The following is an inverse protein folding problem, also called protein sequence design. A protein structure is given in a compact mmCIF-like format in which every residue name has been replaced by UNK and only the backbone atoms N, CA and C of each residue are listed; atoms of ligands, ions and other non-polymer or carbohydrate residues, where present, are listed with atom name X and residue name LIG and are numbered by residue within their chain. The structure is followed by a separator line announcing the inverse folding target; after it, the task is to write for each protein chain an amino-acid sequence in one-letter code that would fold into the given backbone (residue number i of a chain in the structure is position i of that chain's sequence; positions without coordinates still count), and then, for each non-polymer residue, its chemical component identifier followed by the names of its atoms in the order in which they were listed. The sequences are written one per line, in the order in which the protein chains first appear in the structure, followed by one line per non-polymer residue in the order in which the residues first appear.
data_IF_599323227871
#
_entry.id   IF_599323227871
#
_cell.length_a   1.000
_cell.length_b   1.000
_cell.length_c   1.000
_cell.angle_alpha   90.00
_cell.angle_beta   90.00
_cell.angle_gamma   90.00
#
_symmetry.space_group_name_H-M   'P 1'
#
loop_
_entity.id
_entity.type
_entity.pdbx_description
1 polymer ?
#
# COMPACT_ATOMS: atom_id res chain seq x y z
N UNK A 1 -19.99 -40.44 15.48
CA UNK A 1 -19.97 -40.03 14.29
C UNK A 1 -19.89 -37.79 14.05
N UNK A 2 -18.66 -38.44 13.23
CA UNK A 2 -17.67 -36.74 13.09
C UNK A 2 -18.45 -36.41 11.85
N UNK A 3 -18.72 -34.93 11.80
CA UNK A 3 -19.19 -34.08 10.73
C UNK A 3 -18.49 -33.97 9.32
N UNK A 4 -18.60 -34.30 8.63
CA UNK A 4 -18.48 -34.96 7.46
C UNK A 4 -17.68 -33.18 7.24
N UNK A 5 -16.67 -32.91 7.43
CA UNK A 5 -15.68 -31.75 6.86
C UNK A 5 -16.10 -31.73 4.94
N UNK A 6 -17.53 -31.02 4.52
CA UNK A 6 -17.90 -30.87 3.11
C UNK A 6 -16.91 -29.27 2.87
N UNK A 7 -15.55 -29.46 2.80
CA UNK A 7 -15.17 -28.85 1.84
C UNK A 7 -15.31 -29.12 0.47
N UNK A 8 -15.84 -27.57 0.40
CA UNK A 8 -16.31 -27.11 -1.39
C UNK A 8 -14.88 -26.89 -1.97
N UNK A 9 -14.99 -27.83 -2.81
CA UNK A 9 -13.41 -28.04 -3.71
C UNK A 9 -13.60 -26.91 -4.39
N UNK A 10 -13.49 -25.78 -4.14
CA UNK A 10 -13.58 -24.13 -5.05
C UNK A 10 -12.40 -24.93 -6.20
N UNK A 11 -12.64 -25.17 -7.62
CA UNK A 11 -11.99 -25.15 -8.84
C UNK A 11 -11.33 -24.01 -9.16
N UNK A 12 -9.58 -24.56 -9.12
CA UNK A 12 -8.90 -23.86 -9.49
C UNK A 12 -9.11 -23.00 -10.73
N UNK A 13 -8.85 -21.62 -10.36
CA UNK A 13 -8.73 -20.44 -11.97
C UNK A 13 -7.54 -20.42 -12.64
N UNK A 14 -7.82 -20.35 -13.96
CA UNK A 14 -6.41 -19.60 -14.60
C UNK A 14 -6.66 -18.36 -14.44
N UNK A 15 -5.84 -17.17 -13.85
CA UNK A 15 -5.78 -15.91 -13.74
C UNK A 15 -4.59 -15.56 -14.79
N UNK A 16 -4.61 -14.80 -15.44
CA UNK A 16 -3.69 -13.74 -15.96
C UNK A 16 -3.59 -12.11 -14.76
N UNK A 17 -2.43 -12.05 -14.26
CA UNK A 17 -2.26 -10.96 -13.81
C UNK A 17 -1.51 -10.16 -14.91
N UNK A 18 -2.10 -8.63 -15.32
CA UNK A 18 -1.04 -7.74 -16.17
C UNK A 18 -0.61 -6.69 -15.37
N UNK A 19 0.99 -6.40 -15.00
CA UNK A 19 0.87 -5.06 -15.06
C UNK A 19 2.64 -4.51 -15.59
N UNK A 20 2.53 -3.23 -14.86
CA UNK A 20 3.73 -2.71 -15.63
C UNK A 20 5.13 -2.26 -14.52
N UNK A 21 4.36 -2.92 -12.86
CA UNK A 21 5.07 -2.96 -12.40
C UNK A 21 5.21 -4.26 -11.43
N UNK A 22 6.29 -4.32 -10.89
CA UNK A 22 6.25 -5.71 -10.16
C UNK A 22 7.79 -6.17 -9.32
N UNK A 23 7.79 -6.81 -8.51
CA UNK A 23 9.03 -7.66 -7.74
C UNK A 23 10.12 -7.75 -9.06
N UNK A 24 11.25 -7.41 -8.25
CA UNK A 24 12.09 -6.70 -7.40
C UNK A 24 11.76 -5.27 -7.56
N UNK A 25 11.33 -4.23 -8.26
CA UNK A 25 10.98 -2.91 -8.23
C UNK A 25 10.03 -3.08 -6.54
N UNK A 26 11.10 -1.32 -6.19
CA UNK A 26 10.85 -1.25 -4.65
C UNK A 26 9.50 0.02 -4.63
N UNK A 27 8.47 -0.78 -4.91
CA UNK A 27 7.06 0.70 -4.58
C UNK A 27 6.07 -0.40 -3.82
N UNK A 28 5.43 0.59 -3.23
CA UNK A 28 3.58 -0.22 -2.82
C UNK A 28 3.13 -1.16 -3.54
N UNK A 29 2.96 -1.06 -4.82
CA UNK A 29 1.75 -1.20 -5.55
C UNK A 29 2.70 -3.00 -6.26
N UNK A 30 3.93 -3.00 -6.30
CA UNK A 30 4.86 -4.37 -6.83
C UNK A 30 4.59 -4.77 -5.29
N UNK A 31 4.95 -4.50 -4.40
CA UNK A 31 4.76 -5.49 -3.73
C UNK A 31 3.60 -6.01 -2.90
N UNK A 32 2.53 -5.24 -3.10
CA UNK A 32 0.90 -5.74 -2.75
C UNK A 32 1.21 -7.46 -4.00
N UNK A 33 1.26 -6.82 -5.65
CA UNK A 33 0.81 -7.72 -6.69
C UNK A 33 1.85 -9.10 -6.31
N UNK A 34 3.08 -8.52 -5.96
CA UNK A 34 4.11 -9.94 -5.43
C UNK A 34 2.79 -10.50 -4.63
N UNK A 35 2.76 -10.39 -3.51
CA UNK A 35 2.03 -10.86 -1.86
C UNK A 35 0.78 -11.56 -2.42
N UNK A 36 -0.21 -11.38 -3.42
CA UNK A 36 -1.62 -11.24 -4.37
C UNK A 36 -0.75 -12.47 -5.13
N UNK A 37 -0.37 -12.11 -6.00
CA UNK A 37 0.35 -13.69 -6.90
C UNK A 37 0.47 -14.40 -6.02
N UNK A 38 1.43 -14.82 -5.09
CA UNK A 38 1.93 -15.59 -4.63
C UNK A 38 0.99 -16.14 -3.57
N UNK A 39 0.19 -15.89 -2.76
CA UNK A 39 -1.19 -16.03 -2.14
C UNK A 39 -1.74 -16.78 -2.98
N UNK A 40 -2.25 -16.41 -4.24
CA UNK A 40 -3.00 -17.58 -5.45
C UNK A 40 -2.64 -18.38 -5.57
N UNK A 41 -1.28 -18.88 -6.18
CA UNK A 41 -0.21 -19.59 -6.36
C UNK A 41 -0.47 -20.63 -5.10
N UNK A 42 -0.60 -19.92 -4.04
CA UNK A 42 -0.45 -21.06 -3.07
C UNK A 42 -1.83 -21.41 -2.38
N UNK A 43 -2.82 -21.25 -3.15
CA UNK A 43 -4.26 -21.39 -2.88
C UNK A 43 -4.48 -22.16 -3.94
N UNK A 44 -3.76 -22.87 -5.01
CA UNK A 44 -3.72 -23.42 -5.76
C UNK A 44 -4.34 -23.40 -6.92
N UNK A 45 -4.50 -21.61 -7.50
CA UNK A 45 -4.58 -21.35 -8.63
C UNK A 45 -3.88 -20.82 -9.66
N UNK A 46 -3.57 -21.75 -11.13
CA UNK A 46 -2.97 -21.22 -11.99
C UNK A 46 -2.63 -19.63 -12.48
N UNK A 47 -1.93 -19.00 -12.40
CA UNK A 47 -1.40 -17.71 -11.71
C UNK A 47 -0.38 -17.32 -12.93
N UNK A 48 -0.81 -16.66 -14.44
CA UNK A 48 0.19 -15.81 -15.40
C UNK A 48 0.18 -14.85 -15.23
N UNK A 49 1.77 -14.33 -15.21
CA UNK A 49 1.94 -12.86 -15.34
C UNK A 49 2.39 -12.10 -16.34
N UNK A 50 1.97 -10.97 -16.62
CA UNK A 50 2.48 -10.00 -17.72
C UNK A 50 2.60 -8.78 -17.52
N UNK A 51 4.06 -9.11 -17.57
CA UNK A 51 4.84 -7.58 -17.46
C UNK A 51 5.97 -7.47 -18.68
N UNK A 52 5.99 -6.12 -18.12
CA UNK A 52 7.67 -5.58 -18.85
C UNK A 52 8.79 -6.24 -18.60
N UNK A 53 9.90 -6.25 -19.34
CA UNK A 53 11.29 -6.97 -19.31
C UNK A 53 11.87 -6.15 -17.78
N UNK A 54 12.35 -6.73 -17.24
CA UNK A 54 13.30 -5.93 -16.04
C UNK A 54 14.62 -6.21 -16.03
N UNK A 55 16.01 -5.67 -15.65
CA UNK A 55 17.24 -5.68 -15.74
C UNK A 55 17.66 -6.98 -15.42
N UNK A 56 16.76 -7.78 -14.11
CA UNK A 56 16.87 -8.91 -13.59
C UNK A 56 16.64 -10.17 -14.79
N UNK A 57 15.87 -10.11 -15.82
CA UNK A 57 14.86 -10.99 -15.88
C UNK A 57 15.92 -11.12 -17.82
N UNK A 58 17.71 -10.81 -17.82
CA UNK A 58 18.81 -11.06 -19.19
C UNK A 58 18.54 -12.44 -19.62
N UNK A 59 18.14 -13.29 -18.79
CA UNK A 59 18.48 -15.05 -19.08
C UNK A 59 16.83 -15.33 -18.80
N UNK A 60 16.07 -14.81 -18.75
CA UNK A 60 14.18 -15.40 -18.60
C UNK A 60 13.59 -15.37 -20.13
N UNK A 61 13.42 -16.49 -20.22
CA UNK A 61 12.57 -16.71 -21.73
C UNK A 61 10.66 -16.51 -20.83
N UNK A 62 10.43 -16.15 -21.75
CA UNK A 62 8.37 -16.66 -21.56
C UNK A 62 8.13 -17.69 -21.74
N UNK A 63 7.14 -18.12 -20.49
CA UNK A 63 6.36 -19.66 -20.56
C UNK A 63 5.12 -19.24 -20.40
N UNK A 64 4.69 -20.44 -19.94
CA UNK A 64 2.97 -20.41 -19.45
C UNK A 64 2.93 -19.76 -18.22
N UNK A 65 3.75 -19.37 -17.51
CA UNK A 65 3.19 -18.14 -16.22
C UNK A 65 3.70 -17.44 -16.32
N UNK A 66 4.79 -16.77 -17.57
CA UNK A 66 5.29 -15.70 -17.15
C UNK A 66 5.57 -14.89 -19.00
N UNK A 67 4.79 -14.01 -19.28
CA UNK A 67 4.69 -13.53 -20.47
C UNK A 67 5.33 -12.40 -20.28
N UNK A 68 6.89 -12.15 -20.91
CA UNK A 68 7.48 -10.87 -21.07
C UNK A 68 7.12 -9.86 -22.34
N UNK A 69 7.14 -8.59 -21.84
CA UNK A 69 6.99 -7.47 -23.39
C UNK A 69 8.24 -6.78 -23.04
N UNK A 70 8.33 -5.73 -24.32
CA UNK A 70 9.59 -4.88 -23.94
C UNK A 70 8.92 -3.56 -23.39
N UNK A 71 9.74 -3.23 -22.58
CA UNK A 71 9.38 -1.94 -21.46
C UNK A 71 10.00 -0.77 -22.16
N UNK A 72 9.99 0.51 -21.77
CA UNK A 72 10.21 1.76 -22.25
C UNK A 72 10.18 2.55 -21.02
N UNK A 73 11.56 3.29 -20.55
CA UNK A 73 11.53 3.92 -19.24
C UNK A 73 10.40 5.01 -18.98
N UNK A 74 9.82 5.28 -17.86
CA UNK A 74 8.69 6.28 -17.56
C UNK A 74 9.62 7.46 -17.60
N UNK A 75 9.45 8.83 -18.36
CA UNK A 75 10.12 9.93 -18.00
C UNK A 75 9.97 10.88 -16.73
N UNK A 76 11.00 11.07 -16.07
CA UNK A 76 10.55 11.43 -14.87
C UNK A 76 10.48 10.54 -13.79
N UNK A 77 10.72 9.13 -13.51
CA UNK A 77 10.01 8.17 -12.89
C UNK A 77 11.42 6.95 -12.59
N UNK A 78 12.45 7.10 -12.49
CA UNK A 78 13.93 6.19 -12.81
C UNK A 78 13.45 4.59 -11.75
N UNK A 79 13.60 3.41 -13.12
CA UNK A 79 13.07 2.27 -12.32
C UNK A 79 11.83 1.89 -12.94
N UNK A 80 10.94 2.73 -13.03
CA UNK A 80 9.50 2.42 -13.78
C UNK A 80 9.35 2.50 -15.23
N UNK A 81 8.48 1.68 -15.88
CA UNK A 81 8.45 1.46 -17.02
C UNK A 81 7.14 1.15 -17.71
N UNK A 82 6.92 1.61 -18.91
CA UNK A 82 5.94 1.78 -19.61
C UNK A 82 5.90 0.05 -20.52
N UNK A 83 4.87 -0.75 -20.37
CA UNK A 83 4.81 -2.00 -21.15
C UNK A 83 4.42 -1.62 -22.80
N UNK A 84 5.19 -2.68 -23.82
CA UNK A 84 5.09 -1.73 -24.93
C UNK A 84 3.15 -2.84 -25.21
N UNK A 85 2.42 -1.60 -25.56
CA UNK A 85 1.18 -2.31 -26.19
C UNK A 85 1.39 -4.23 -27.26
N UNK A 86 1.10 -4.96 -26.82
CA UNK A 86 1.02 -6.41 -27.31
C UNK A 86 -0.43 -6.73 -27.58
N UNK A 87 -1.29 -6.34 -28.11
CA UNK A 87 -2.66 -6.92 -28.18
C UNK A 87 -2.65 -8.33 -28.73
N UNK A 88 -2.33 -7.89 -30.06
CA UNK A 88 -2.08 -9.23 -30.80
C UNK A 88 -1.38 -10.83 -30.18
N UNK A 89 -0.01 -10.21 -29.44
CA UNK A 89 0.46 -11.50 -28.98
C UNK A 89 -0.51 -11.80 -27.32
N UNK A 90 -1.01 -10.96 -27.16
CA UNK A 90 -2.20 -11.37 -26.13
C UNK A 90 -3.57 -12.00 -26.71
N UNK A 91 -4.04 -11.84 -27.66
CA UNK A 91 -5.18 -12.24 -28.56
C UNK A 91 -4.86 -13.58 -29.13
N UNK A 92 -3.59 -13.96 -29.36
CA UNK A 92 -2.90 -15.34 -29.74
C UNK A 92 -2.88 -16.11 -29.10
N UNK A 93 -2.56 -15.73 -27.51
CA UNK A 93 -1.91 -16.20 -26.46
C UNK A 93 -3.45 -16.69 -26.00
N UNK A 94 -4.77 -16.23 -25.72
CA UNK A 94 -5.59 -15.91 -24.81
C UNK A 94 -6.44 -17.06 -25.62
N UNK A 95 -6.49 -16.96 -27.41
CA UNK A 95 -6.96 -17.67 -28.09
C UNK A 95 -6.57 -19.21 -27.73
N UNK A 96 -5.42 -19.62 -27.45
CA UNK A 96 -4.86 -21.32 -26.96
C UNK A 96 -5.15 -21.40 -25.72
N UNK A 97 -4.74 -20.32 -24.91
CA UNK A 97 -4.72 -20.82 -23.39
C UNK A 97 -5.44 -19.38 -22.51
N UNK A 98 -6.85 -20.05 -22.95
CA UNK A 98 -7.73 -19.00 -22.46
C UNK A 98 -7.63 -18.75 -21.14
N UNK A 99 -7.59 -17.60 -20.08
CA UNK A 99 -7.89 -17.09 -18.32
C UNK A 99 -9.12 -17.27 -18.29
N UNK A 100 -9.84 -17.88 -17.38
CA UNK A 100 -10.71 -17.45 -16.56
C UNK A 100 -11.38 -15.83 -16.19
N UNK A 101 -10.45 -15.40 -15.89
CA UNK A 101 -10.34 -13.70 -15.88
C UNK A 101 -8.89 -13.26 -15.67
N UNK A 102 -8.93 -12.40 -16.22
CA UNK A 102 -7.38 -11.28 -16.07
C UNK A 102 -7.79 -9.95 -14.77
N UNK A 103 -6.58 -10.30 -14.07
CA UNK A 103 -6.61 -8.77 -13.04
C UNK A 103 -5.59 -7.93 -13.79
N UNK A 104 -5.79 -6.50 -14.07
CA UNK A 104 -5.34 -5.63 -14.90
C UNK A 104 -5.03 -4.67 -13.54
N UNK A 105 -3.68 -4.45 -13.22
CA UNK A 105 -3.30 -3.77 -12.15
C UNK A 105 -2.74 -2.58 -12.41
N UNK A 106 -2.04 -1.99 -14.10
CA UNK A 106 -1.97 -0.86 -14.35
C UNK A 106 -2.37 -0.19 -15.49
N UNK A 107 -3.05 1.27 -15.77
CA UNK A 107 -3.76 1.62 -17.13
C UNK A 107 -2.83 1.53 -18.00
N UNK A 108 -1.58 1.68 -18.60
CA UNK A 108 -0.60 1.66 -18.73
C UNK A 108 -0.83 1.39 -20.19
N UNK A 109 -0.10 1.34 -21.47
CA UNK A 109 -0.39 0.89 -22.54
C UNK A 109 -0.66 -0.39 -22.61
N UNK A 110 -0.05 -1.54 -21.75
CA UNK A 110 -0.08 -2.51 -21.60
C UNK A 110 -1.43 -3.44 -21.25
N UNK A 111 -1.74 -2.59 -19.75
CA UNK A 111 -3.00 -2.51 -19.29
C UNK A 111 -3.85 -2.12 -20.21
N UNK A 112 -3.75 -1.37 -21.40
CA UNK A 112 -4.92 -1.50 -22.11
C UNK A 112 -5.17 -1.95 -23.26
N UNK A 113 -3.65 -2.73 -23.68
CA UNK A 113 -3.44 -3.45 -24.99
C UNK A 113 -4.62 -5.18 -24.22
N UNK A 114 -4.34 -5.43 -23.00
CA UNK A 114 -4.90 -6.44 -22.15
C UNK A 114 -6.68 -6.38 -22.07
N UNK A 115 -6.72 -4.95 -21.89
CA UNK A 115 -8.34 -4.97 -21.43
C UNK A 115 -9.21 -4.92 -22.94
N UNK A 116 -8.63 -4.30 -24.34
CA UNK A 116 -9.09 -4.80 -25.54
C UNK A 116 -9.13 -6.18 -25.94
N UNK A 117 -7.49 -6.99 -25.66
CA UNK A 117 -7.53 -8.18 -26.44
C UNK A 117 -9.34 -9.11 -25.28
N UNK A 118 -9.45 -8.81 -24.02
CA UNK A 118 -10.54 -9.56 -23.22
C UNK A 118 -11.63 -9.40 -23.44
N UNK A 119 -11.86 -7.89 -24.21
CA UNK A 119 -13.06 -7.56 -24.27
C UNK A 119 -13.42 -8.06 -25.72
N UNK A 120 -12.68 -8.54 -26.69
CA UNK A 120 -12.76 -9.03 -28.23
C UNK A 120 -12.69 -10.32 -27.72
N UNK A 121 -12.42 -10.86 -26.84
CA UNK A 121 -12.60 -12.67 -26.59
C UNK A 121 -13.30 -13.44 -25.06
N UNK A 122 -14.53 -11.92 -25.13
CA UNK A 122 -15.21 -12.18 -23.77
C UNK A 122 -15.14 -12.87 -22.67
N UNK A 123 -13.33 -12.43 -22.10
CA UNK A 123 -12.94 -12.88 -20.59
C UNK A 123 -13.29 -11.46 -19.63
N UNK A 124 -13.53 -12.07 -18.58
CA UNK A 124 -14.12 -10.90 -17.59
C UNK A 124 -12.59 -10.49 -17.45
N UNK A 125 -12.88 -9.55 -16.82
CA UNK A 125 -11.54 -7.71 -16.13
C UNK A 125 -12.01 -7.67 -15.32
N UNK A 126 -11.55 -8.26 -13.81
CA UNK A 126 -11.00 -6.64 -13.04
C UNK A 126 -9.93 -6.01 -12.95
N UNK A 127 -10.04 -4.83 -12.51
CA UNK A 127 -9.15 -3.81 -12.69
C UNK A 127 -8.90 -3.37 -11.24
N UNK A 128 -7.75 -2.70 -11.00
CA UNK A 128 -7.00 -2.79 -9.74
C UNK A 128 -6.78 -0.86 -9.62
N UNK A 129 -7.34 -0.10 -9.02
CA UNK A 129 -6.84 1.35 -8.90
C UNK A 129 -5.78 2.12 -7.98
N UNK A 130 -4.83 1.78 -8.72
CA UNK A 130 -3.88 2.31 -7.93
C UNK A 130 -2.91 3.52 -7.98
N UNK A 131 -3.78 4.79 -8.60
CA UNK A 131 -3.28 6.32 -9.23
C UNK A 131 -3.58 7.25 -7.93
N UNK A 132 -2.98 8.07 -7.80
CA UNK A 132 -3.41 8.90 -6.83
C UNK A 132 -3.67 10.07 -7.80
N UNK A 133 -4.73 10.57 -8.28
CA UNK A 133 -4.93 12.15 -8.47
C UNK A 133 -4.38 13.28 -7.57
N UNK A 134 -4.57 13.23 -6.87
CA UNK A 134 -3.94 14.04 -6.38
C UNK A 134 -2.43 14.60 -6.42
N UNK A 135 -1.50 13.65 -6.87
CA UNK A 135 -0.31 13.64 -7.32
C UNK A 135 0.06 14.30 -8.40
N UNK A 136 -0.75 13.85 -9.61
CA UNK A 136 -1.27 14.41 -10.32
C UNK A 136 -1.66 15.58 -11.19
N UNK A 137 -2.24 16.29 -9.85
CA UNK A 137 -3.21 17.53 -10.03
C UNK A 137 -2.05 18.63 -9.27
N UNK A 138 -1.62 18.31 -8.35
CA UNK A 138 -0.31 19.06 -7.75
C UNK A 138 0.33 19.06 -9.06
N UNK A 139 1.68 18.25 -9.66
CA UNK A 139 2.55 18.51 -10.44
C UNK A 139 2.75 18.96 -11.54
N UNK A 140 1.06 18.82 -12.18
CA UNK A 140 1.45 19.54 -13.66
C UNK A 140 0.63 20.54 -14.01
N UNK A 141 0.13 21.49 -12.68
CA UNK A 141 -0.76 22.82 -13.37
C UNK A 141 -1.34 22.83 -14.15
N UNK A 142 -1.57 21.95 -14.96
CA UNK A 142 -2.48 21.80 -16.27
C UNK A 142 -3.82 21.21 -16.23
N UNK A 143 -4.65 22.11 -15.41
CA UNK A 143 -6.24 21.75 -15.53
C UNK A 143 -6.76 20.96 -16.74
N UNK A 144 -6.27 21.00 -17.86
CA UNK A 144 -7.00 20.48 -18.67
C UNK A 144 -6.46 19.03 -19.22
N UNK A 145 -4.96 18.46 -19.12
CA UNK A 145 -4.27 17.44 -19.09
C UNK A 145 -5.26 16.27 -17.90
N UNK A 146 -5.08 17.02 -16.64
CA UNK A 146 -5.60 15.72 -15.10
C UNK A 146 -7.05 16.03 -15.73
N UNK A 147 -8.31 16.40 -16.63
CA UNK A 147 -9.23 16.10 -17.15
C UNK A 147 -9.09 14.87 -17.94
N UNK A 148 -8.05 15.25 -19.02
CA UNK A 148 -8.22 13.84 -19.70
C UNK A 148 -7.64 12.73 -19.43
N UNK A 149 -6.89 13.05 -18.43
CA UNK A 149 -6.55 11.76 -17.60
C UNK A 149 -7.65 11.34 -16.59
N UNK A 150 -8.34 12.24 -16.40
CA UNK A 150 -8.85 11.47 -15.63
C UNK A 150 -9.94 10.72 -16.29
N UNK A 151 -10.75 11.32 -17.35
CA UNK A 151 -11.41 10.99 -18.39
C UNK A 151 -11.27 9.84 -19.13
N UNK A 152 -9.42 9.12 -19.38
CA UNK A 152 -9.11 8.07 -20.01
C UNK A 152 -9.17 7.26 -18.41
N UNK A 153 -8.62 7.24 -17.66
CA UNK A 153 -8.93 6.67 -16.59
C UNK A 153 -10.72 5.99 -16.30
N UNK A 154 -11.59 6.92 -15.97
CA UNK A 154 -12.69 6.54 -15.97
C UNK A 154 -13.38 5.66 -17.11
N UNK A 155 -12.93 5.61 -18.53
CA UNK A 155 -12.71 4.97 -19.80
C UNK A 155 -12.91 3.66 -19.17
N UNK A 156 -11.28 3.62 -19.17
CA UNK A 156 -10.69 2.93 -18.79
C UNK A 156 -11.52 1.25 -17.81
N UNK A 157 -11.72 2.24 -16.69
CA UNK A 157 -11.94 1.09 -15.43
C UNK A 157 -13.90 1.19 -15.54
N UNK A 158 -14.19 1.49 -16.44
CA UNK A 158 -15.85 1.74 -16.37
C UNK A 158 -16.09 0.54 -17.71
N UNK A 159 -14.94 0.03 -17.89
CA UNK A 159 -14.67 -1.23 -19.39
C UNK A 159 -14.54 -2.51 -18.29
N UNK A 160 -14.09 -2.50 -17.23
CA UNK A 160 -13.50 -3.87 -16.93
C UNK A 160 -15.00 -4.30 -16.20
N UNK A 161 -15.42 -5.44 -15.81
CA UNK A 161 -15.80 -5.91 -15.17
C UNK A 161 -16.37 -5.07 -13.52
N UNK A 162 -15.68 -5.04 -13.05
CA UNK A 162 -15.30 -4.55 -11.88
C UNK A 162 -13.55 -3.69 -11.70
N UNK A 163 -13.77 -2.33 -10.67
CA UNK A 163 -12.41 -2.03 -10.39
C UNK A 163 -12.83 -2.08 -8.43
N UNK A 164 -10.94 -2.85 -8.21
CA UNK A 164 -10.47 -3.05 -7.03
C UNK A 164 -9.91 -1.86 -6.25
N UNK A 165 -10.21 -0.51 -4.91
CA UNK A 165 -9.99 0.28 -4.81
C UNK A 165 -9.47 -0.09 -3.79
N UNK A 166 -8.39 0.67 -3.09
CA UNK A 166 -7.74 0.20 -1.23
C UNK A 166 -8.66 0.76 -0.40
N UNK A 167 -9.22 2.02 -0.34
CA UNK A 167 -10.23 2.42 0.66
C UNK A 167 -11.31 2.59 0.01
N UNK A 168 -11.85 3.25 1.48
CA UNK A 168 -13.56 3.51 1.34
C UNK A 168 -13.63 5.16 1.27
N UNK A 169 -12.31 5.82 1.45
CA UNK A 169 -12.40 7.08 0.72
C UNK A 169 -12.19 7.47 -1.11
N UNK A 170 -11.21 6.80 -1.23
CA UNK A 170 -10.66 6.96 -2.47
C UNK A 170 -12.12 6.17 -3.07
N UNK A 171 -12.67 5.03 -2.70
CA UNK A 171 -13.96 4.74 -3.38
C UNK A 171 -15.33 5.62 -3.17
N UNK A 172 -15.24 6.33 -2.46
CA UNK A 172 -16.49 7.92 -2.65
C UNK A 172 -15.94 8.54 -3.62
N UNK A 173 -14.58 8.99 -3.86
CA UNK A 173 -14.04 9.91 -4.35
C UNK A 173 -14.00 9.78 -6.05
N UNK A 174 -13.65 7.88 -6.32
CA UNK A 174 -14.00 7.56 -7.69
C UNK A 174 -15.78 7.73 -7.51
N UNK A 175 -16.60 7.55 -7.03
CA UNK A 175 -18.05 7.61 -7.29
C UNK A 175 -18.56 8.78 -7.55
N UNK A 176 -18.05 9.78 -7.20
CA UNK A 176 -18.67 11.21 -7.48
C UNK A 176 -18.04 11.45 -8.49
N UNK A 177 -17.01 11.04 -9.37
CA UNK A 177 -16.03 11.25 -10.08
C UNK A 177 -16.99 9.77 -11.43
N UNK A 178 -17.68 9.88 -11.01
CA UNK A 178 -18.64 8.64 -11.71
C UNK A 178 -17.65 7.39 -12.42
N UNK A 179 -17.14 6.58 -11.96
CA UNK A 179 -16.41 5.55 -11.69
C UNK A 179 -17.65 4.50 -11.50
N UNK A 180 -17.95 3.33 -11.76
CA UNK A 180 -18.64 2.21 -11.84
C UNK A 180 -18.21 1.07 -10.93
N UNK A 181 -19.03 0.36 -10.57
CA UNK A 181 -19.08 -1.35 -10.60
C UNK A 181 -17.53 -1.40 -9.69
N UNK A 182 -17.43 -0.57 -8.53
CA UNK A 182 -16.33 -0.37 -7.48
C UNK A 182 -16.62 -1.02 -6.39
N UNK A 183 -15.43 -2.00 -6.28
CA UNK A 183 -15.35 -2.60 -4.96
C UNK A 183 -14.03 -2.23 -3.95
N UNK A 184 -13.95 -2.53 -2.48
CA UNK A 184 -13.00 -2.44 -1.85
C UNK A 184 -12.11 -3.92 -1.59
N UNK A 185 -10.80 -3.51 -2.21
CA UNK A 185 -9.72 -4.43 -1.80
C UNK A 185 -8.64 -3.92 -0.81
N UNK A 186 -8.70 -3.96 0.31
CA UNK A 186 -7.60 -3.41 1.32
C UNK A 186 -6.33 -3.74 1.10
N UNK A 187 -5.28 -3.18 1.85
CA UNK A 187 -3.69 -4.35 1.54
C UNK A 187 -3.82 -5.10 2.88
N UNK A 188 -2.67 -6.35 3.13
CA UNK A 188 -2.55 -6.68 4.23
C UNK A 188 -1.59 -6.03 4.64
N UNK A 189 -0.82 -6.94 6.00
CA UNK A 189 0.44 -6.28 7.04
C UNK A 189 0.89 -8.09 7.29
N UNK A 190 1.75 -8.08 6.86
CA UNK A 190 3.23 -9.23 7.14
C UNK A 190 3.01 -9.45 8.96
N UNK A 191 2.01 -9.35 9.78
CA UNK A 191 2.09 -9.12 11.07
C UNK A 191 3.15 -10.47 11.65
N UNK A 192 3.56 -11.38 11.35
CA UNK A 192 4.87 -11.77 11.59
C UNK A 192 5.70 -11.47 11.34
N UNK A 193 6.31 -10.55 10.21
CA UNK A 193 7.51 -9.69 10.34
C UNK A 193 7.54 -8.31 10.81
N UNK A 194 6.43 -7.74 11.13
CA UNK A 194 6.37 -6.34 11.84
C UNK A 194 5.24 -6.96 13.04
N UNK A 195 6.35 -6.80 13.89
CA UNK A 195 5.78 -7.75 15.69
C UNK A 195 6.85 -7.03 16.78
N UNK A 196 5.84 -6.75 17.86
CA UNK A 196 6.34 -5.98 18.96
C UNK A 196 7.82 -6.54 19.38
N UNK A 197 8.01 -8.38 19.01
CA UNK A 197 8.89 -8.79 20.08
C UNK A 197 10.63 -8.82 18.65
N UNK A 198 9.85 -8.27 17.35
CA UNK A 198 11.26 -7.59 17.32
C UNK A 198 11.77 -6.56 17.54
N UNK A 199 11.64 -5.52 18.65
CA UNK A 199 12.51 -4.48 19.34
C UNK A 199 13.61 -5.24 20.17
N UNK A 200 14.73 -4.40 19.50
CA UNK A 200 16.39 -4.77 19.71
C UNK A 200 16.94 -3.57 20.76
N UNK A 201 17.07 -3.60 21.63
CA UNK A 201 17.61 -2.77 23.10
C UNK A 201 19.07 -2.36 22.74
N UNK A 202 19.95 -3.22 21.39
CA UNK A 202 20.98 -2.80 21.12
C UNK A 202 21.15 -1.55 19.70
N UNK A 203 19.82 -2.27 19.25
CA UNK A 203 19.51 0.03 18.21
C UNK A 203 19.14 0.69 18.55
N UNK A 204 18.34 0.62 19.96
CA UNK A 204 17.74 1.60 21.42
C UNK A 204 19.45 2.49 21.37
N UNK A 205 20.39 1.58 22.02
CA UNK A 205 21.69 2.15 22.25
C UNK A 205 22.15 2.76 21.84
N UNK A 206 22.40 2.39 20.04
CA UNK A 206 22.82 2.95 19.08
C UNK A 206 22.04 4.15 18.98
N UNK A 207 21.00 4.42 19.05
CA UNK A 207 20.11 5.88 19.11
C UNK A 207 20.36 6.66 20.11
N UNK A 208 21.57 5.90 21.50
CA UNK A 208 21.79 6.78 22.70
C UNK A 208 20.41 6.83 23.87
N UNK A 209 20.03 6.11 23.28
CA UNK A 209 18.14 5.55 24.02
C UNK A 209 18.21 4.44 24.51
N UNK A 210 17.49 4.19 26.24
CA UNK A 210 16.88 3.60 27.30
C UNK A 210 15.87 2.75 26.76
N UNK A 211 14.87 1.95 27.32
CA UNK A 211 13.81 1.76 27.34
C UNK A 211 12.91 2.41 27.92
N UNK A 212 13.29 3.56 28.71
CA UNK A 212 12.19 4.31 29.47
C UNK A 212 12.37 5.63 28.73
N UNK A 213 12.77 5.64 27.49
CA UNK A 213 13.26 7.12 26.64
C UNK A 213 12.17 6.76 25.47
N UNK A 214 11.94 7.65 24.74
CA UNK A 214 10.96 7.77 23.53
C UNK A 214 11.73 7.90 22.43
N UNK A 215 11.58 6.89 21.40
CA UNK A 215 11.89 6.75 20.00
C UNK A 215 10.87 7.25 19.43
N UNK A 216 10.17 8.57 18.55
CA UNK A 216 10.24 8.53 17.66
C UNK A 216 10.30 8.36 16.04
N UNK A 217 9.47 7.45 15.70
CA UNK A 217 10.14 7.26 14.45
C UNK A 217 9.45 8.18 13.40
N UNK A 218 10.02 8.12 11.87
CA UNK A 218 9.06 8.70 11.02
C UNK A 218 10.14 7.68 9.47
N UNK A 219 8.80 6.85 8.87
CA UNK A 219 9.31 5.54 8.02
C UNK A 219 8.91 5.91 6.45
N UNK A 220 9.28 6.20 5.13
CA UNK A 220 8.88 6.42 3.92
C UNK A 220 10.12 7.33 3.61
N UNK A 221 9.73 7.56 2.47
CA UNK A 221 10.55 8.07 1.04
C UNK A 221 10.66 9.74 1.62
N UNK A 222 11.96 10.03 1.65
CA UNK A 222 11.74 11.39 1.81
C UNK A 222 11.84 12.68 0.71
N UNK A 223 10.41 12.90 0.51
CA UNK A 223 10.14 13.57 -0.67
C UNK A 223 8.70 14.49 0.12
N UNK A 224 7.92 15.94 -0.75
CA UNK A 224 7.46 17.15 -0.32
C UNK A 224 6.11 16.00 0.08
N UNK A 225 5.52 15.24 -0.81
CA UNK A 225 3.78 14.88 -0.16
C UNK A 225 4.26 14.22 1.44
N UNK A 226 4.98 13.96 1.87
CA UNK A 226 5.44 13.42 3.10
C UNK A 226 5.13 14.49 4.38
N UNK A 227 5.50 15.91 3.76
CA UNK A 227 5.02 16.51 5.07
C UNK A 227 6.70 16.71 5.95
N UNK A 228 7.80 16.64 5.47
CA UNK A 228 8.39 16.81 6.62
C UNK A 228 9.09 18.08 7.59
N UNK A 229 8.28 19.18 6.90
CA UNK A 229 8.45 20.79 7.52
C UNK A 229 7.63 20.27 8.96
N UNK A 230 6.56 19.41 8.67
CA UNK A 230 5.74 19.26 9.77
C UNK A 230 5.93 18.14 10.67
N UNK A 231 6.66 17.00 10.29
CA UNK A 231 7.59 15.94 11.00
C UNK A 231 8.35 17.04 12.04
N UNK A 232 9.43 17.93 11.53
CA UNK A 232 10.21 18.86 12.14
C UNK A 232 9.15 19.16 13.44
N UNK A 233 8.47 20.20 12.88
CA UNK A 233 7.81 21.12 13.93
C UNK A 233 6.76 20.21 15.20
N UNK A 234 6.18 19.15 14.64
CA UNK A 234 5.60 18.15 15.35
C UNK A 234 6.98 17.74 16.76
N UNK A 235 8.12 17.66 16.02
CA UNK A 235 9.18 16.85 17.05
C UNK A 235 9.35 17.96 17.87
N UNK A 236 10.03 19.22 17.73
CA UNK A 236 10.38 20.06 18.50
C UNK A 236 9.04 20.51 19.62
N UNK A 237 8.29 20.42 19.33
CA UNK A 237 6.97 20.75 19.76
C UNK A 237 7.19 19.79 21.30
N UNK A 238 7.09 18.69 20.75
CA UNK A 238 7.26 17.39 21.86
C UNK A 238 8.39 17.65 22.53
N UNK A 239 9.84 17.89 21.92
CA UNK A 239 10.78 18.06 22.74
C UNK A 239 10.36 19.50 23.88
N UNK A 240 10.13 20.51 23.19
CA UNK A 240 9.13 21.74 24.03
C UNK A 240 8.21 21.26 25.13
N UNK A 241 7.13 20.49 24.96
CA UNK A 241 6.78 20.70 25.87
C UNK A 241 6.79 19.02 26.98
N UNK A 242 7.84 18.00 26.63
CA UNK A 242 8.31 17.15 27.15
C UNK A 242 10.01 17.23 28.01
N UNK A 243 10.36 18.33 28.27
CA UNK A 243 11.90 18.68 28.58
C UNK A 243 12.24 17.60 29.46
N UNK A 244 11.73 17.06 30.21
CA UNK A 244 12.25 16.23 31.18
C UNK A 244 12.19 14.56 30.80
N UNK A 245 12.03 13.94 29.48
CA UNK A 245 12.09 13.42 28.63
C UNK A 245 12.99 13.13 27.32
N UNK A 246 13.81 12.76 27.66
CA UNK A 246 14.57 12.13 26.66
C UNK A 246 13.95 11.46 25.26
N UNK A 247 13.62 12.50 23.91
CA UNK A 247 13.04 12.08 22.83
C UNK A 247 14.35 11.86 21.79
N UNK A 248 14.42 10.61 20.68
CA UNK A 248 14.79 11.13 19.77
C UNK A 248 14.28 11.05 19.15
N UNK A 249 14.21 11.56 17.09
CA UNK A 249 13.92 11.51 15.57
C UNK A 249 14.68 10.21 15.35
N UNK A 250 13.75 9.50 14.72
CA UNK A 250 14.42 8.29 13.97
C UNK A 250 13.63 8.00 12.49
N UNK A 251 14.65 8.43 11.81
CA UNK A 251 14.08 8.76 10.19
C UNK A 251 14.51 7.58 9.74
N UNK A 252 13.58 6.69 8.64
CA UNK A 252 13.94 5.67 8.23
C UNK A 252 13.41 5.47 6.86
N UNK A 253 14.17 6.17 5.79
CA UNK A 253 13.88 6.16 4.21
C UNK A 253 15.01 6.99 3.70
N UNK A 254 14.83 7.20 2.27
CA UNK A 254 15.56 7.98 1.74
C UNK A 254 14.62 9.16 0.64
N UNK A 255 15.52 9.78 -0.05
CA UNK A 255 14.63 10.99 -1.22
C UNK A 255 15.46 12.05 -1.17
N UNK A 256 15.04 12.89 -2.14
CA UNK A 256 15.19 13.84 -2.17
C UNK A 256 15.44 15.28 -1.36
N UNK A 257 15.05 15.24 0.14
CA UNK A 257 14.61 16.13 1.08
C UNK A 257 15.68 15.55 2.32
N UNK A 258 16.35 14.67 2.20
CA UNK A 258 17.05 14.05 3.10
C UNK A 258 17.74 14.55 3.72
N UNK A 259 19.10 15.51 2.50
CA UNK A 259 19.98 16.51 2.92
C UNK A 259 19.45 17.94 3.56
N UNK A 260 18.57 18.00 3.09
CA UNK A 260 17.25 19.70 3.78
C UNK A 260 17.22 19.12 5.27
N UNK A 261 16.50 17.70 5.70
CA UNK A 261 16.05 17.74 7.08
C UNK A 261 17.20 17.46 7.80
N UNK A 262 18.63 16.78 7.07
CA UNK A 262 19.34 16.54 7.75
C UNK A 262 20.24 17.67 8.18
N UNK A 263 20.29 18.50 7.57
CA UNK A 263 20.85 20.34 8.17
C UNK A 263 20.00 20.87 8.79
N UNK A 264 18.56 21.16 8.83
CA UNK A 264 17.67 21.18 10.03
C UNK A 264 17.40 20.82 11.37
N UNK A 265 17.97 19.58 11.07
CA UNK A 265 17.26 18.70 12.19
C UNK A 265 19.00 17.25 12.49
N UNK A 266 19.99 18.21 12.83
CA UNK A 266 21.54 17.40 12.71
C UNK A 266 21.39 16.37 14.34
N UNK A 267 20.75 16.47 15.28
CA UNK A 267 20.10 15.67 16.35
C UNK A 267 19.28 14.38 15.92
N UNK A 268 18.50 14.71 14.70
CA UNK A 268 18.01 13.23 14.22
C UNK A 268 18.55 11.93 14.09
N UNK A 269 18.10 10.56 14.29
CA UNK A 269 19.14 9.38 13.64
C UNK A 269 18.79 9.14 12.02
N UNK A 270 19.52 9.52 11.08
CA UNK A 270 18.73 8.89 9.61
C UNK A 270 19.61 8.01 9.10
N UNK A 271 18.55 6.55 9.28
CA UNK A 271 19.08 5.15 8.94
C UNK A 271 19.44 4.65 7.93
N UNK A 272 18.84 5.80 6.84
CA UNK A 272 18.60 5.61 5.22
C UNK A 272 17.41 4.47 5.12
N UNK A 273 17.53 3.68 3.97
CA UNK A 273 16.74 3.14 3.34
C UNK A 273 16.54 1.25 3.99
N UNK A 274 15.61 0.62 5.08
CA UNK A 274 15.57 -0.29 5.58
C UNK A 274 14.70 -1.27 4.72
N UNK A 275 14.81 -2.22 4.98
CA UNK A 275 13.93 -3.45 4.37
C UNK A 275 14.02 -5.00 5.12
N UNK A 276 12.78 -5.36 5.02
CA UNK A 276 12.27 -6.62 5.83
C UNK A 276 12.74 -6.67 6.87
N UNK A 277 13.74 -7.62 7.36
CA UNK A 277 13.96 -7.74 8.85
C UNK A 277 14.26 -6.27 9.50
N UNK A 278 15.55 -6.15 8.91
CA UNK A 278 16.02 -4.62 9.44
C UNK A 278 15.06 -3.63 9.59
N UNK A 279 14.29 -3.51 8.74
CA UNK A 279 13.00 -2.48 8.67
C UNK A 279 11.57 -2.81 9.93
N UNK A 280 11.60 -4.12 9.79
CA UNK A 280 11.08 -4.45 11.04
C UNK A 280 11.55 -4.48 12.55
N UNK A 281 12.97 -4.55 12.52
CA UNK A 281 13.37 -4.44 13.86
C UNK A 281 13.49 -2.59 14.34
N UNK A 282 13.95 -1.65 12.78
CA UNK A 282 13.49 -0.33 13.22
C UNK A 282 11.88 0.03 13.70
N UNK A 283 11.06 -0.51 13.07
CA UNK A 283 9.53 -0.25 13.89
C UNK A 283 9.39 -0.54 15.37
N UNK A 284 9.95 -1.96 15.46
CA UNK A 284 9.53 -2.55 16.58
C UNK A 284 10.28 -1.45 18.13
N UNK A 285 11.49 -1.24 18.07
CA UNK A 285 12.52 -0.46 18.24
C UNK A 285 11.83 1.17 18.73
N UNK A 286 11.02 1.75 17.94
CA UNK A 286 10.20 2.62 17.82
C UNK A 286 9.05 3.04 19.22
N UNK A 287 8.66 3.69 19.77
CA UNK A 287 7.25 4.04 20.48
C UNK A 287 6.10 4.61 20.33
N UNK A 288 6.52 6.26 19.11
CA UNK A 288 5.40 6.64 18.18
C UNK A 288 5.98 6.40 17.05
N UNK A 289 4.87 6.70 16.26
CA UNK A 289 5.22 6.77 15.01
C UNK A 289 4.30 8.46 14.23
N UNK A 290 5.36 8.98 13.62
CA UNK A 290 4.61 10.26 12.94
C UNK A 290 4.57 9.99 11.40
N UNK A 291 3.49 9.88 11.27
CA UNK A 291 3.35 9.90 9.64
C UNK A 291 2.43 11.34 8.91
N UNK A 292 3.04 12.42 9.07
CA UNK A 292 2.18 13.60 8.51
C UNK A 292 2.06 13.95 6.78
N UNK A 293 1.31 13.00 6.49
CA UNK A 293 1.63 12.54 4.88
C UNK A 293 0.33 13.27 4.30
N UNK A 294 0.55 14.06 3.32
CA UNK A 294 -0.58 14.76 2.67
C UNK A 294 -1.12 14.49 1.64
N UNK A 295 -0.70 13.28 1.07
CA UNK A 295 -1.42 12.41 -0.06
C UNK A 295 -0.88 10.96 -0.15
N UNK A 296 -1.54 10.11 -0.38
CA UNK A 296 -1.76 8.88 0.22
C UNK A 296 -2.31 7.75 -0.88
N UNK A 297 -1.78 7.03 -1.44
CA UNK A 297 -2.80 5.71 -2.19
C UNK A 297 -3.05 4.77 -1.41
N UNK A 298 -2.75 4.39 -0.49
CA UNK A 298 -3.01 4.01 0.65
C UNK A 298 -2.46 3.99 2.23
N UNK A 299 -0.73 4.00 2.07
CA UNK A 299 0.17 4.28 3.43
C UNK A 299 0.03 2.47 4.15
N UNK A 300 0.79 1.98 3.30
CA UNK A 300 1.05 0.46 4.05
C UNK A 300 2.40 0.64 4.87
N UNK A 301 3.01 1.46 5.55
CA UNK A 301 3.45 2.14 6.83
C UNK A 301 2.79 2.35 7.91
N UNK A 302 1.54 2.34 8.23
CA UNK A 302 0.60 2.65 8.70
C UNK A 302 0.26 1.45 9.61
N UNK A 303 -0.30 0.72 8.63
CA UNK A 303 0.16 -0.89 9.20
C UNK A 303 0.98 -1.35 9.81
N UNK A 304 2.09 -1.52 8.80
CA UNK A 304 3.64 -1.40 9.52
C UNK A 304 3.59 -1.56 10.80
N UNK A 305 3.44 -0.22 11.48
CA UNK A 305 4.13 0.87 12.52
C UNK A 305 2.68 0.01 13.22
N UNK A 306 1.48 -0.12 13.12
CA UNK A 306 0.25 -0.50 14.06
C UNK A 306 1.20 -2.07 14.52
N UNK A 307 1.13 -2.81 14.05
CA UNK A 307 1.47 -4.26 13.40
C UNK A 307 2.67 -4.17 14.57
N UNK A 308 3.46 -3.27 14.58
CA UNK A 308 4.85 -3.45 15.01
C UNK A 308 4.53 -2.97 16.88
N UNK A 309 3.58 -2.86 16.96
CA UNK A 309 3.20 -1.60 17.81
C UNK A 309 3.44 -0.40 18.64
N UNK A 310 3.66 0.28 17.52
CA UNK A 310 3.36 1.56 18.07
C UNK A 310 2.24 2.61 18.20
N UNK A 311 2.54 3.92 19.19
CA UNK A 311 1.68 4.84 19.00
C UNK A 311 1.43 5.47 17.59
N UNK A 312 0.57 5.75 16.82
CA UNK A 312 0.03 6.01 15.36
C UNK A 312 0.15 7.84 15.13
N UNK A 313 0.24 8.72 14.84
CA UNK A 313 -0.16 9.58 14.79
C UNK A 313 -0.53 10.17 13.45
N UNK A 314 -1.77 10.52 12.44
CA UNK A 314 -1.32 10.30 11.10
C UNK A 314 -2.75 11.49 10.44
N UNK A 315 -2.99 12.06 9.58
CA UNK A 315 -4.10 12.39 8.99
C UNK A 315 -5.04 11.39 8.78
N UNK A 316 -6.50 11.70 8.80
CA UNK A 316 -7.63 11.02 8.93
C UNK A 316 -7.66 10.76 7.36
N UNK A 317 -7.14 9.91 6.51
CA UNK A 317 -6.74 9.35 4.88
C UNK A 317 -6.27 8.13 5.05
N UNK A 318 -6.43 7.54 3.92
CA UNK A 318 -6.06 6.20 3.26
C UNK A 318 -5.93 5.65 4.41
N UNK A 319 -5.12 4.67 4.25
CA UNK A 319 -4.50 3.32 5.49
C UNK A 319 -5.19 3.98 7.17
N UNK A 320 -4.97 5.04 7.57
CA UNK A 320 -5.08 6.09 8.82
C UNK A 320 -6.80 5.86 8.72
N UNK A 321 -7.24 6.78 8.19
CA UNK A 321 -8.85 6.67 8.20
C UNK A 321 -9.60 4.87 8.48
N UNK A 322 -9.04 4.03 7.55
CA UNK A 322 -9.77 2.81 7.66
C UNK A 322 -9.29 2.38 8.97
N UNK A 323 -8.17 2.21 9.20
CA UNK A 323 -7.35 1.08 10.35
C UNK A 323 -7.39 1.95 11.63
N UNK A 324 -7.33 3.30 11.85
CA UNK A 324 -6.85 3.70 13.45
C UNK A 324 -8.92 4.46 13.62
N UNK A 325 -9.26 4.02 14.85
CA UNK A 325 -9.99 4.48 15.93
C UNK A 325 -9.22 5.48 16.93
N UNK A 326 -9.58 6.76 16.58
CA UNK A 326 -8.91 8.01 17.18
C UNK A 326 -8.82 7.45 18.74
N UNK A 327 -8.08 7.63 19.65
CA UNK A 327 -7.39 7.51 21.23
C UNK A 327 -7.90 6.54 21.46
N UNK A 328 -7.69 5.22 20.63
CA UNK A 328 -8.23 3.59 21.04
C UNK A 328 -7.00 3.35 20.16
N UNK A 329 -6.61 2.83 19.00
CA UNK A 329 -5.36 2.02 18.59
C UNK A 329 -4.98 3.55 17.74
N UNK A 330 -4.78 4.40 18.22
CA UNK A 330 -3.88 5.31 17.29
C UNK A 330 -4.69 6.85 17.67
N UNK A 331 -4.00 8.28 17.06
CA UNK A 331 -4.47 9.43 17.09
C UNK A 331 -4.95 9.92 15.50
N UNK A 332 -5.69 10.34 15.27
CA UNK A 332 -6.09 10.93 13.77
C UNK A 332 -5.93 12.84 14.22
N UNK A 333 -5.74 13.08 12.86
CA UNK A 333 -5.79 14.54 13.25
C UNK A 333 -7.02 15.28 11.55
N UNK A 334 -7.31 16.22 11.31
CA UNK A 334 -7.83 16.70 9.74
C UNK A 334 -6.86 16.84 9.11
N UNK A 335 -7.02 16.22 7.94
CA UNK A 335 -6.22 16.34 6.98
C UNK A 335 -5.86 17.94 6.57
N UNK A 336 -4.26 18.57 6.34
CA UNK A 336 -4.07 20.21 6.20
C UNK A 336 -4.21 20.47 7.68
N UNK A 337 -5.22 20.07 8.62
CA UNK A 337 -4.70 20.31 10.19
C UNK A 337 -3.77 20.23 11.24
N UNK A 338 -2.36 21.15 10.36
CA UNK A 338 -1.01 20.80 11.05
C UNK A 338 -1.00 21.01 12.66
N UNK A 339 -2.14 22.02 13.36
CA UNK A 339 -1.91 22.18 14.61
C UNK A 339 -2.59 21.10 15.31
N UNK A 340 -3.92 20.83 14.93
CA UNK A 340 -4.23 19.23 15.46
C UNK A 340 -3.79 17.81 15.14
N UNK A 341 -2.42 17.99 14.46
CA UNK A 341 -1.61 17.07 14.22
C UNK A 341 -0.50 16.55 15.77
N UNK A 342 -0.10 18.26 15.74
CA UNK A 342 1.24 18.72 16.54
C UNK A 342 -0.15 17.85 18.31
N UNK A 343 -1.13 18.67 18.05
CA UNK A 343 -1.87 18.05 19.93
C UNK A 343 -2.07 16.83 19.74
N UNK A 344 -2.42 15.95 18.51
CA UNK A 344 -2.79 14.57 18.40
C UNK A 344 -1.60 14.29 18.68
N UNK A 345 -0.14 14.26 18.50
CA UNK A 345 1.37 13.85 18.87
C UNK A 345 1.19 14.40 20.55
N UNK A 346 1.35 15.24 21.10
CA UNK A 346 1.57 15.73 22.55
C UNK A 346 0.70 14.52 23.26
N UNK A 347 -0.98 14.89 22.73
CA UNK A 347 -1.65 13.74 23.91
C UNK A 347 -0.92 12.44 23.89
N UNK A 348 -0.77 11.47 22.81
CA UNK A 348 0.08 10.48 22.73
C UNK A 348 1.01 10.54 24.49
N UNK A 349 1.82 11.28 24.41
CA UNK A 349 2.92 11.74 25.55
C UNK A 349 2.48 11.88 26.73
N UNK A 350 1.16 12.37 26.89
CA UNK A 350 0.78 13.03 27.78
C UNK A 350 0.99 12.13 29.36
N UNK A 351 0.59 10.65 28.60
CA UNK A 351 0.01 9.69 29.82
C UNK A 351 0.84 8.29 28.76
N UNK A 352 1.84 7.32 30.21
CA UNK A 352 2.40 6.91 29.92
C UNK A 352 1.90 5.10 29.38
N UNK A 353 0.60 5.19 30.03
CA UNK A 353 -0.41 3.90 30.30
C UNK A 353 -1.19 3.86 29.34
N UNK A 354 -1.92 5.06 29.25
CA UNK A 354 -2.59 5.50 27.68
C UNK A 354 -1.75 5.25 26.28
N UNK A 355 -0.42 5.65 26.32
CA UNK A 355 0.41 5.35 25.07
C UNK A 355 0.41 3.93 25.18
N UNK A 356 0.99 2.79 26.06
CA UNK A 356 0.54 1.99 26.17
C UNK A 356 -0.03 1.03 25.74
N UNK A 357 -1.26 1.22 26.43
CA UNK A 357 -3.01 1.16 26.03
C UNK A 357 -3.02 0.65 24.01
N UNK A 358 -2.69 2.24 23.65
CA UNK A 358 -3.01 2.66 22.24
C UNK A 358 -1.99 1.88 21.60
N UNK A 359 -0.76 1.32 22.15
CA UNK A 359 0.17 0.36 21.14
C UNK A 359 -0.40 -0.75 21.04
N UNK A 360 -0.84 -1.46 22.70
CA UNK A 360 -1.43 -3.17 22.19
C UNK A 360 -2.84 -2.88 21.97
N UNK A 361 -3.46 -2.21 21.00
CA UNK A 361 -4.68 -1.96 20.56
C UNK A 361 -4.23 -2.08 19.41
N UNK A 362 -3.61 -1.37 18.61
CA UNK A 362 -2.33 -1.22 17.31
C UNK A 362 -2.23 -2.31 17.13
N UNK A 363 -1.82 -3.17 17.83
CA UNK A 363 -1.09 -4.51 17.84
C UNK A 363 -2.08 -5.30 17.32
N UNK A 364 -3.19 -5.66 18.39
CA UNK A 364 -4.92 -6.24 18.34
C UNK A 364 -5.37 -6.67 16.56
N UNK A 365 -4.98 -4.80 16.57
CA UNK A 365 -6.17 -4.80 15.43
C UNK A 365 -5.37 -4.92 13.98
N UNK A 366 -4.00 -5.13 13.90
CA UNK A 366 -3.24 -5.16 12.72
C UNK A 366 -3.03 -6.42 12.60
N UNK A 367 -2.76 -6.93 14.14
CA UNK A 367 -2.88 -8.63 13.54
C UNK A 367 -4.25 -9.73 12.48
N UNK A 368 -5.34 -8.81 12.97
CA UNK A 368 -6.01 -9.24 12.05
C UNK A 368 -6.74 -8.89 10.74
N UNK A 369 -5.04 -7.99 10.34
CA UNK A 369 -5.50 -7.55 8.87
C UNK A 369 -4.23 -8.13 7.81
N UNK A 370 -4.08 -9.22 8.23
CA UNK A 370 -3.00 -10.40 7.06
C UNK A 370 -3.61 -10.65 6.09
N UNK A 371 -2.21 -10.88 5.24
CA UNK A 371 -2.55 -10.96 3.82
C UNK A 371 -2.81 -12.17 3.37
N UNK A 372 -3.42 -13.13 4.27
CA UNK A 372 -4.43 -14.05 4.10
C UNK A 372 -5.46 -14.16 3.79
N UNK A 373 -6.16 -13.29 4.85
CA UNK A 373 -7.51 -12.34 4.40
C UNK A 373 -7.74 -11.29 3.46
N UNK A 374 -7.03 -10.69 3.09
CA UNK A 374 -7.11 -9.98 1.46
C UNK A 374 -6.46 -11.05 0.50
N UNK A 375 -6.24 -11.99 0.62
CA UNK A 375 -6.20 -12.46 -0.59
C UNK A 375 -7.03 -14.08 -0.95
N UNK A 376 -8.01 -14.24 0.40
CA UNK A 376 -9.15 -14.91 0.49
C UNK A 376 -9.96 -13.91 -0.46
N UNK A 377 -10.34 -12.70 -0.07
CA UNK A 377 -11.02 -11.40 -0.44
C UNK A 377 -10.81 -11.17 -1.96
N UNK A 378 -9.60 -10.89 -2.59
CA UNK A 378 -9.38 -11.16 -3.64
C UNK A 378 -9.70 -11.99 -4.63
N UNK A 379 -9.46 -13.57 -4.21
CA UNK A 379 -9.97 -14.62 -4.67
C UNK A 379 -11.38 -14.63 -5.24
N UNK A 380 -12.07 -14.43 -4.27
CA UNK A 380 -13.74 -14.21 -3.91
C UNK A 380 -14.17 -13.22 -4.83
N UNK A 381 -13.34 -12.22 -5.09
CA UNK A 381 -13.99 -10.90 -6.24
C UNK A 381 -13.35 -11.44 -7.79
N UNK A 382 -12.56 -12.19 -7.94
CA UNK A 382 -12.25 -13.18 -8.76
C UNK A 382 -12.90 -13.75 -9.07
N UNK A 383 -13.37 -14.36 -8.53
CA UNK A 383 -14.63 -15.73 -8.49
C UNK A 383 -15.71 -15.13 -8.87
N UNK A 384 -16.43 -14.07 -8.38
CA UNK A 384 -17.63 -12.83 -8.54
C UNK A 384 -17.30 -12.69 -9.97
N UNK A 385 -16.51 -12.22 -10.50
CA UNK A 385 -16.12 -11.38 -11.96
C UNK A 385 -16.35 -12.76 -13.15
N UNK A 386 -16.30 -13.87 -12.60
CA UNK A 386 -16.37 -14.68 -13.57
C UNK A 386 -17.62 -15.28 -13.50
N UNK A 387 -18.24 -15.34 -12.90
CA UNK A 387 -19.94 -16.07 -12.43
C UNK A 387 -20.79 -15.01 -12.95
N UNK A 388 -20.41 -13.29 -12.41
CA UNK A 388 -21.18 -12.23 -12.82
C UNK A 388 -22.03 -11.45 -12.07
N UNK A 389 -21.65 -12.51 -10.51
CA UNK A 389 -22.17 -12.04 -8.99
C UNK A 389 -21.49 -11.06 -8.41
N UNK A 390 -21.69 -9.91 -8.61
CA UNK A 390 -20.83 -8.93 -7.48
C UNK A 390 -20.77 -9.45 -6.23
N UNK A 391 -19.52 -10.12 -5.83
CA UNK A 391 -19.83 -10.07 -3.99
C UNK A 391 -19.56 -9.15 -3.50
N UNK A 392 -20.50 -8.26 -3.03
CA UNK A 392 -20.59 -7.45 -1.89
C UNK A 392 -19.93 -7.81 -0.70
N UNK A 393 -18.43 -6.79 -0.47
CA UNK A 393 -17.86 -7.39 1.14
C UNK A 393 -18.82 -7.11 1.67
N UNK A 394 -19.46 -8.13 2.84
CA UNK A 394 -19.92 -7.72 4.15
C UNK A 394 -19.37 -5.93 4.71
N UNK A 395 -20.53 -5.39 5.22
CA UNK A 395 -20.29 -4.20 5.61
C UNK A 395 -19.04 -4.38 6.69
N UNK A 396 -18.07 -2.63 6.49
CA UNK A 396 -17.21 -2.69 7.47
C UNK A 396 -18.04 -3.39 8.74
N UNK A 397 -16.58 -4.25 9.48
CA UNK A 397 -16.93 -4.45 10.81
C UNK A 397 -17.70 -2.90 11.40
N UNK A 398 -18.30 -2.56 11.82
CA UNK A 398 -19.34 -1.65 12.82
C UNK A 398 -18.44 -1.35 13.96
N UNK A 399 -18.15 0.10 14.16
CA UNK A 399 -17.67 0.34 15.04
C UNK A 399 -17.50 0.13 16.56
#
# INVERSE_FOLDING_TARGET
MAPADTGVMTTALHITLITETFPPEINGVANTLGRLCDGLRARGHQVELVRPRQGCDQQLGSDDELLLCRGWPLPGYPGLQWGQSSMHKLLRRWTRHRPDVLYIATEGPLGLSALRAARRLGISVVSGFHTNFQQYSNQYGLGLLTRLLTHYLRWFHNRSTMTLVPSVSQRMELERRHFERLALLSRGVDSELFHPAKRLSALREQWGLTEEDIAVIHVGRLAPEKNLGLLKRTFNTLKASYPQRTLKLIVVGDGPQRQELQNEMPEAIFCGTQRGEALACHYASGDVFLFPSLTETFGNVVLEALASGLGVVAYDQAAAAQHIRHGYNGVLAMPGDEEAFCDAAAWLLEDREALRSVRLNARQHASRQGWATIIEQFEGQLRGACTGEMVVPNAPIAP
#
